data_IF_849952024798
#
_entry.id   IF_849952024798
#
_cell.length_a   1.000
_cell.length_b   1.000
_cell.length_c   1.000
_cell.angle_alpha   90.00
_cell.angle_beta   90.00
_cell.angle_gamma   90.00
#
_symmetry.space_group_name_H-M   'P 1'
#
loop_
_entity.id
_entity.type
_entity.pdbx_description
1 polymer ?
#
# COMPACT_ATOMS: atom_id res chain seq x y z
N UNK A 1 -18.36 3.57 7.78
CA UNK A 1 -17.20 4.59 7.37
C UNK A 1 -16.85 4.39 6.00
N UNK A 2 -16.48 3.34 5.51
CA UNK A 2 -15.95 3.21 4.12
C UNK A 2 -17.14 4.11 3.20
N UNK A 3 -18.17 3.86 3.00
CA UNK A 3 -19.20 4.24 1.98
C UNK A 3 -19.19 5.99 2.03
N UNK A 4 -18.85 6.71 3.13
CA UNK A 4 -18.58 7.90 3.52
C UNK A 4 -17.51 8.33 2.63
N UNK A 5 -16.35 7.60 3.28
CA UNK A 5 -14.96 7.68 2.97
C UNK A 5 -15.05 7.81 1.01
N UNK A 6 -15.76 7.11 0.77
CA UNK A 6 -15.36 6.75 -0.99
C UNK A 6 -16.38 7.84 -1.69
N UNK A 7 -17.61 8.26 -0.92
CA UNK A 7 -18.48 9.48 -1.49
C UNK A 7 -17.79 10.95 -1.24
N UNK A 8 -17.20 11.04 0.10
CA UNK A 8 -16.06 12.20 -0.39
C UNK A 8 -15.30 12.51 -1.01
N UNK A 9 -14.03 11.16 -1.17
CA UNK A 9 -13.39 11.00 -2.17
C UNK A 9 -13.43 11.32 -3.57
N UNK A 10 -14.57 10.78 -3.95
CA UNK A 10 -15.39 11.12 -5.41
C UNK A 10 -15.98 12.78 -5.20
N UNK A 11 -15.96 13.14 -4.25
CA UNK A 11 -16.64 14.65 -4.81
C UNK A 11 -14.97 15.57 -4.28
N UNK A 12 -14.17 15.12 -3.71
CA UNK A 12 -13.05 15.59 -3.96
C UNK A 12 -12.37 16.24 -4.85
N UNK A 13 -12.06 14.51 -5.47
CA UNK A 13 -11.68 13.99 -7.18
C UNK A 13 -12.06 15.26 -8.05
N UNK A 14 -14.00 14.89 -8.22
CA UNK A 14 -14.40 16.07 -8.98
C UNK A 14 -14.05 17.61 -8.63
N UNK A 15 -14.08 17.73 -7.45
CA UNK A 15 -13.72 19.12 -7.32
C UNK A 15 -12.35 19.81 -7.81
N UNK A 16 -10.94 18.75 -7.32
CA UNK A 16 -9.98 19.19 -7.77
C UNK A 16 -9.66 18.67 -9.77
N UNK A 17 -10.21 18.45 -10.09
CA UNK A 17 -10.46 17.92 -11.61
C UNK A 17 -11.07 19.28 -12.08
N UNK A 18 -11.78 20.13 -11.41
CA UNK A 18 -12.52 21.68 -12.03
C UNK A 18 -10.88 22.60 -12.04
N UNK A 19 -9.97 22.12 -11.19
CA UNK A 19 -8.96 22.80 -11.16
C UNK A 19 -7.56 22.49 -11.57
N UNK A 20 -8.22 21.39 -12.49
CA UNK A 20 -6.58 20.65 -13.34
C UNK A 20 -6.14 19.81 -12.77
N UNK A 21 -6.72 19.17 -11.43
CA UNK A 21 -5.84 18.15 -10.71
C UNK A 21 -6.32 16.90 -10.83
N UNK A 22 -5.60 16.28 -11.36
CA UNK A 22 -6.66 14.53 -11.25
C UNK A 22 -5.56 13.48 -11.31
N UNK A 23 -6.31 12.92 -10.47
CA UNK A 23 -5.83 11.41 -9.82
C UNK A 23 -6.38 10.14 -10.92
N UNK A 24 -5.39 9.70 -12.10
CA UNK A 24 -5.69 8.78 -13.07
C UNK A 24 -5.45 7.53 -12.35
N UNK A 25 -6.20 6.44 -12.33
CA UNK A 25 -6.08 4.93 -12.53
C UNK A 25 -5.43 4.44 -13.72
N UNK A 26 -5.01 3.04 -13.97
CA UNK A 26 -4.79 2.25 -14.36
C UNK A 26 -6.09 2.10 -15.81
N UNK A 27 -6.84 2.14 -15.63
CA UNK A 27 -8.20 2.37 -16.52
C UNK A 27 -8.05 3.59 -17.50
N UNK A 28 -7.67 4.76 -17.02
CA UNK A 28 -8.25 6.42 -17.68
C UNK A 28 -6.82 6.73 -18.30
N UNK A 29 -5.42 5.62 -17.98
CA UNK A 29 -4.48 6.20 -18.97
C UNK A 29 -4.64 5.88 -20.12
N UNK A 30 -4.16 7.28 -21.26
CA UNK A 30 -4.00 7.04 -22.53
C UNK A 30 -2.99 6.43 -23.21
N UNK A 31 -2.88 6.45 -24.63
CA UNK A 31 -2.02 5.64 -24.99
C UNK A 31 0.15 6.50 -24.49
N UNK A 32 -0.35 7.30 -24.54
CA UNK A 32 0.83 8.75 -24.47
C UNK A 32 1.67 8.31 -22.65
N UNK A 33 0.38 8.39 -22.04
CA UNK A 33 0.34 8.18 -20.26
C UNK A 33 1.23 6.64 -20.16
N UNK A 34 0.66 5.64 -20.75
CA UNK A 34 0.93 4.59 -20.96
C UNK A 34 2.22 4.07 -21.54
N UNK A 35 2.97 4.99 -22.58
CA UNK A 35 4.21 4.41 -22.34
C UNK A 35 5.13 5.22 -21.65
N UNK A 36 5.00 6.57 -20.91
CA UNK A 36 5.60 7.26 -20.06
C UNK A 36 5.92 6.81 -18.85
N UNK A 37 4.30 5.69 -18.23
CA UNK A 37 4.74 5.07 -17.41
C UNK A 37 5.62 3.67 -17.17
N UNK A 38 5.41 3.45 -18.58
CA UNK A 38 6.56 2.32 -18.53
C UNK A 38 8.16 2.50 -18.84
N UNK A 39 8.37 3.63 -18.98
CA UNK A 39 9.73 3.80 -19.36
C UNK A 39 9.88 4.27 -17.23
N UNK A 40 9.27 5.15 -17.30
CA UNK A 40 9.24 5.47 -15.76
C UNK A 40 9.52 4.55 -14.66
N UNK A 41 8.62 3.57 -14.82
CA UNK A 41 8.71 2.43 -14.15
C UNK A 41 9.81 1.47 -14.30
N UNK A 42 10.62 1.23 -16.04
CA UNK A 42 11.39 0.15 -15.92
C UNK A 42 12.68 0.75 -15.24
N UNK A 43 12.49 2.41 -15.46
CA UNK A 43 14.23 2.96 -14.89
C UNK A 43 13.85 3.14 -13.59
N UNK A 44 12.81 4.03 -12.53
CA UNK A 44 12.71 4.31 -11.43
C UNK A 44 12.10 3.46 -10.34
N UNK A 45 11.74 2.23 -10.78
CA UNK A 45 10.69 1.48 -9.82
C UNK A 45 10.76 0.05 -9.66
N UNK A 46 11.35 -0.17 -10.93
CA UNK A 46 11.67 -1.64 -11.07
C UNK A 46 13.08 -2.15 -10.60
N UNK A 47 14.22 -0.96 -10.05
CA UNK A 47 15.32 -1.61 -9.99
C UNK A 47 15.09 -1.69 -8.06
N UNK A 48 14.02 -1.36 -7.60
CA UNK A 48 13.69 -0.92 -6.16
C UNK A 48 12.98 -2.17 -5.25
N UNK A 49 12.42 -2.50 -6.62
CA UNK A 49 10.97 -3.77 -6.53
C UNK A 49 11.80 -5.45 -5.73
N UNK A 50 11.35 -5.59 -4.74
CA UNK A 50 11.78 -6.74 -4.07
C UNK A 50 11.04 -7.85 -4.63
N UNK A 51 10.58 -8.48 -5.63
CA UNK A 51 9.20 -9.66 -5.87
C UNK A 51 9.08 -10.54 -4.73
N UNK A 52 8.35 -11.33 -3.93
CA UNK A 52 8.39 -12.66 -2.82
C UNK A 52 7.39 -13.88 -3.71
N UNK A 53 7.73 -14.72 -3.93
CA UNK A 53 6.79 -15.55 -4.47
C UNK A 53 6.58 -16.42 -3.30
N UNK A 54 5.03 -16.87 -2.94
CA UNK A 54 4.73 -17.73 -2.02
C UNK A 54 4.04 -18.95 -2.51
N UNK A 55 4.07 -20.17 -2.56
CA UNK A 55 3.67 -21.18 -2.79
C UNK A 55 3.70 -21.98 -1.50
N UNK A 56 3.24 -23.45 -1.51
CA UNK A 56 3.10 -24.61 -0.67
C UNK A 56 4.84 -25.22 0.17
N UNK A 57 5.88 -24.24 -0.86
CA UNK A 57 7.38 -24.60 -0.33
C UNK A 57 7.96 -23.21 0.36
N UNK A 58 7.53 -22.11 0.30
CA UNK A 58 7.91 -20.65 0.63
C UNK A 58 7.04 -20.31 1.69
N UNK A 59 7.56 -19.68 2.86
CA UNK A 59 6.21 -19.31 3.88
C UNK A 59 6.05 -18.07 3.80
N UNK A 60 4.66 -17.53 4.27
CA UNK A 60 4.44 -16.30 3.74
C UNK A 60 5.00 -15.39 4.60
N UNK A 61 5.38 -14.13 4.05
CA UNK A 61 6.24 -12.77 4.48
C UNK A 61 5.22 -12.19 5.38
N UNK A 62 6.15 -11.61 6.58
CA UNK A 62 5.54 -10.66 7.08
C UNK A 62 5.02 -9.71 6.78
N UNK A 63 3.78 -8.90 6.77
CA UNK A 63 3.84 -7.74 6.37
C UNK A 63 4.02 -6.88 7.04
N UNK A 64 4.15 -5.96 6.86
CA UNK A 64 4.21 -4.60 8.07
C UNK A 64 3.03 -3.84 8.08
N UNK A 65 3.13 -3.44 9.35
CA UNK A 65 1.59 -2.16 9.56
C UNK A 65 1.61 -1.55 8.83
N UNK A 66 0.41 -0.96 8.51
CA UNK A 66 0.14 0.11 7.60
C UNK A 66 0.79 0.30 6.37
N UNK A 67 1.57 -0.62 5.63
CA UNK A 67 2.45 -0.86 4.62
C UNK A 67 1.45 -1.16 3.46
N UNK A 68 2.03 -0.73 2.12
CA UNK A 68 0.78 -1.23 1.10
C UNK A 68 1.91 -1.98 0.65
N UNK A 69 1.18 -3.40 -0.25
CA UNK A 69 1.87 -4.60 -0.69
C UNK A 69 0.26 -4.49 -2.02
N UNK A 70 0.98 -5.02 -3.81
CA UNK A 70 0.29 -5.30 -4.41
C UNK A 70 0.47 -7.02 -4.43
N UNK A 71 -0.57 -7.76 -4.44
CA UNK A 71 -0.94 -8.83 -4.51
C UNK A 71 -1.21 -9.60 -5.40
N UNK A 72 -0.45 -10.34 -5.62
CA UNK A 72 -0.75 -11.36 -7.52
C UNK A 72 -0.75 -12.70 -7.54
N UNK A 73 -1.91 -12.51 -7.68
CA UNK A 73 -2.57 -14.37 -8.62
C UNK A 73 -1.81 -15.16 -9.27
N UNK A 74 -0.73 -15.83 -9.25
CA UNK A 74 -0.26 -16.28 -10.48
C UNK A 74 -0.59 -17.94 -10.69
N UNK A 75 -0.92 -18.37 -11.89
CA UNK A 75 -0.70 -19.59 -12.41
C UNK A 75 0.56 -19.95 -13.81
N UNK A 76 1.15 -21.47 -13.18
CA UNK A 76 2.20 -21.77 -13.51
C UNK A 76 1.67 -21.76 -15.24
N UNK A 77 3.01 -21.22 -16.18
CA UNK A 77 3.17 -21.41 -17.25
C UNK A 77 3.20 -22.86 -17.74
N UNK A 78 2.24 -23.45 -17.88
CA UNK A 78 2.04 -25.30 -18.59
C UNK A 78 3.11 -24.88 -19.81
N UNK A 79 4.51 -24.93 -19.54
CA UNK A 79 5.48 -24.70 -21.02
C UNK A 79 5.26 -26.04 -21.56
N UNK A 80 5.62 -26.48 -22.97
CA UNK A 80 5.46 -27.67 -22.90
C UNK A 80 6.14 -29.26 -22.25
N UNK A 81 5.47 -29.75 -22.21
CA UNK A 81 6.04 -30.91 -21.46
C UNK A 81 6.86 -31.55 -22.28
N UNK A 82 8.18 -31.89 -21.73
CA UNK A 82 9.24 -32.42 -21.88
C UNK A 82 8.71 -33.81 -22.27
N UNK A 83 9.10 -34.28 -23.69
CA UNK A 83 8.39 -36.02 -23.99
C UNK A 83 9.04 -36.92 -22.66
N UNK A 84 8.56 -37.59 -21.99
CA UNK A 84 9.00 -38.74 -20.55
C UNK A 84 9.81 -39.74 -21.69
N UNK A 85 10.92 -39.70 -21.55
CA UNK A 85 11.63 -40.77 -21.82
C UNK A 85 10.72 -41.92 -21.96
N UNK A 86 10.40 -42.63 -22.50
CA UNK A 86 9.66 -43.65 -22.51
C UNK A 86 10.19 -45.00 -21.91
N UNK A 87 10.45 -45.64 -20.81
CA UNK A 87 10.82 -46.89 -20.31
C UNK A 87 9.55 -48.26 -20.99
N UNK A 88 10.07 -49.32 -21.54
CA UNK A 88 9.42 -50.23 -21.96
C UNK A 88 8.95 -51.02 -21.25
N UNK A 89 7.99 -51.36 -20.85
CA UNK A 89 7.69 -52.39 -21.34
C UNK A 89 5.85 -52.76 -21.20
N UNK A 90 5.44 -53.74 -21.82
CA UNK A 90 4.51 -54.65 -21.69
C UNK A 90 2.90 -54.55 -21.01
N UNK A 91 1.90 -54.79 -22.31
CA UNK A 91 0.72 -55.40 -21.91
C UNK A 91 -0.93 -54.53 -21.14
N UNK A 92 -1.42 -54.33 -22.39
CA UNK A 92 -3.01 -54.67 -22.12
C UNK A 92 -4.20 -54.00 -21.63
N UNK A 93 -4.61 -52.67 -21.96
CA UNK A 93 -5.86 -52.98 -22.35
C UNK A 93 -6.23 -51.55 -22.62
N UNK A 94 -7.09 -51.40 -23.99
CA UNK A 94 -8.21 -50.03 -24.71
C UNK A 94 -8.61 -49.27 -23.13
N UNK A 95 -8.80 -48.18 -22.74
CA UNK A 95 -9.65 -47.40 -22.50
C UNK A 95 -9.31 -46.13 -22.65
N UNK A 96 -10.16 -45.50 -23.29
CA UNK A 96 -10.53 -44.16 -24.39
C UNK A 96 -10.11 -43.18 -23.08
N UNK A 97 -9.07 -42.26 -22.70
CA UNK A 97 -9.03 -41.52 -21.95
C UNK A 97 -9.46 -40.18 -22.97
N UNK A 98 -10.50 -39.33 -22.16
CA UNK A 98 -10.82 -38.41 -22.95
C UNK A 98 -10.29 -36.80 -22.43
N UNK A 99 -9.95 -36.38 -23.23
CA UNK A 99 -8.63 -34.93 -22.61
C UNK A 99 -9.78 -33.79 -22.65
N UNK A 100 -9.85 -33.80 -20.71
CA UNK A 100 -10.58 -32.86 -19.95
C UNK A 100 -9.27 -31.36 -20.30
N UNK A 101 -9.60 -30.96 -20.71
CA UNK A 101 -9.41 -29.46 -20.19
C UNK A 101 -10.03 -28.64 -19.31
N UNK A 102 -9.55 -28.64 -18.01
CA UNK A 102 -10.08 -28.03 -17.17
C UNK A 102 -10.84 -26.38 -17.53
N UNK A 103 -11.96 -26.17 -17.36
CA UNK A 103 -12.34 -24.78 -17.29
C UNK A 103 -12.36 -23.89 -16.44
N UNK A 104 -11.96 -23.21 -17.26
CA UNK A 104 -12.02 -21.27 -15.71
C UNK A 104 -12.59 -21.57 -14.72
N UNK A 105 -13.84 -22.08 -14.10
CA UNK A 105 -14.70 -22.36 -13.12
C UNK A 105 -13.49 -23.81 -12.50
N UNK A 106 -13.25 -24.86 -13.11
CA UNK A 106 -12.63 -25.83 -12.28
C UNK A 106 -11.32 -25.43 -11.60
N UNK A 107 -10.88 -24.36 -11.62
CA UNK A 107 -9.27 -23.71 -11.58
C UNK A 107 -9.59 -22.83 -10.00
N UNK A 108 -11.38 -22.44 -9.64
CA UNK A 108 -11.29 -21.83 -8.47
C UNK A 108 -12.15 -22.69 -7.42
N UNK A 109 -11.85 -24.25 -7.78
CA UNK A 109 -12.01 -25.20 -6.79
C UNK A 109 -10.52 -25.78 -6.07
N UNK A 110 -9.37 -25.23 -6.48
CA UNK A 110 -8.86 -25.67 -5.73
C UNK A 110 -8.58 -24.58 -4.79
N UNK A 111 -8.70 -25.62 -2.87
CA UNK A 111 -8.20 -24.97 -2.36
C UNK A 111 -6.87 -24.06 -1.89
N UNK A 112 -6.36 -23.48 -1.27
CA UNK A 112 -5.38 -22.77 -1.13
C UNK A 112 -4.17 -23.74 -0.68
N UNK A 113 -3.67 -24.77 -1.04
CA UNK A 113 -2.78 -25.24 -1.18
C UNK A 113 -2.02 -25.23 -2.25
N UNK A 114 -2.66 -24.82 -3.34
CA UNK A 114 -2.08 -24.87 -4.63
C UNK A 114 -2.21 -24.25 -5.57
N UNK A 115 -2.31 -22.90 -4.97
CA UNK A 115 -2.35 -21.48 -5.17
C UNK A 115 -0.88 -21.05 -4.95
N UNK A 116 -0.36 -20.38 -6.28
CA UNK A 116 0.85 -19.27 -6.38
C UNK A 116 0.96 -17.73 -6.31
N UNK A 117 1.40 -17.09 -5.38
CA UNK A 117 1.19 -15.78 -5.28
C UNK A 117 2.52 -14.90 -5.13
N UNK A 118 2.52 -14.09 -5.82
CA UNK A 118 3.26 -12.98 -6.05
C UNK A 118 2.70 -12.06 -4.87
N UNK A 119 3.71 -11.45 -4.43
CA UNK A 119 3.79 -9.91 -3.10
C UNK A 119 4.52 -9.38 -3.28
N UNK A 120 4.42 -7.78 -3.67
CA UNK A 120 5.37 -6.85 -4.39
C UNK A 120 5.22 -5.53 -3.45
N UNK A 121 6.02 -5.76 -2.36
CA UNK A 121 6.31 -3.97 -1.01
C UNK A 121 6.21 -3.27 -1.72
N UNK A 122 5.93 -2.03 -1.44
CA UNK A 122 6.04 -0.49 -1.90
C UNK A 122 7.29 -0.21 -1.52
N UNK A 123 7.60 -0.01 -2.74
CA UNK A 123 9.52 0.56 -2.44
C UNK A 123 9.60 1.93 -1.46
N UNK A 124 10.23 2.30 -0.87
CA UNK A 124 9.70 3.47 0.24
C UNK A 124 11.23 4.39 -0.37
N UNK A 125 11.72 4.19 -1.31
CA UNK A 125 12.58 5.57 -2.14
C UNK A 125 12.26 6.24 -3.64
N UNK A 126 10.57 5.57 -3.72
CA UNK A 126 9.71 6.02 -4.88
C UNK A 126 9.39 6.82 -4.34
N UNK A 127 9.04 7.97 -4.67
CA UNK A 127 8.02 9.09 -5.15
C UNK A 127 6.69 8.51 -5.19
N UNK A 128 5.31 8.76 -4.28
CA UNK A 128 4.51 8.19 -4.20
C UNK A 128 2.84 8.65 -5.34
N UNK A 129 3.53 9.78 -5.32
CA UNK A 129 2.73 11.23 -6.90
C UNK A 129 3.78 10.87 -7.97
N UNK A 130 3.35 10.32 -9.11
CA UNK A 130 4.21 10.27 -10.30
C UNK A 130 3.61 10.83 -10.99
N UNK A 131 3.89 11.96 -11.54
CA UNK A 131 2.90 12.98 -12.74
C UNK A 131 3.44 12.78 -13.85
N UNK A 132 2.49 12.67 -14.79
CA UNK A 132 2.46 11.90 -15.71
C UNK A 132 2.10 13.06 -16.95
N UNK A 133 2.29 12.86 -18.49
CA UNK A 133 2.17 14.11 -19.64
C UNK A 133 0.61 14.28 -19.34
N UNK A 134 0.57 15.23 -19.93
CA UNK A 134 -0.88 16.34 -19.87
C UNK A 134 -1.29 17.45 -20.09
N UNK A 135 -2.13 18.22 -20.12
CA UNK A 135 -2.73 19.38 -19.28
C UNK A 135 -3.03 19.48 -18.42
N UNK A 136 -2.57 20.25 -17.67
CA UNK A 136 -2.66 20.63 -15.82
C UNK A 136 -1.82 19.86 -14.82
N UNK A 137 -2.20 19.35 -13.75
CA UNK A 137 -1.02 18.27 -13.08
C UNK A 137 -2.20 16.95 -13.01
N UNK A 138 -1.78 15.80 -13.82
CA UNK A 138 -1.90 14.52 -14.16
C UNK A 138 -1.33 13.51 -12.96
N UNK A 139 -1.99 12.54 -12.35
CA UNK A 139 -0.82 11.53 -11.79
C UNK A 139 -1.87 10.55 -11.39
N UNK A 140 -0.50 9.69 -11.22
CA UNK A 140 -0.86 8.19 -10.51
C UNK A 140 -0.16 7.55 -9.53
N UNK A 141 -0.79 6.83 -8.61
CA UNK A 141 -0.12 6.52 -7.15
C UNK A 141 1.00 5.24 -7.88
N UNK A 142 1.91 5.48 -6.91
CA UNK A 142 3.19 4.30 -6.96
C UNK A 142 2.04 2.55 -7.30
N UNK A 143 1.24 2.47 -6.31
CA UNK A 143 0.82 1.07 -6.38
C UNK A 143 0.08 0.73 -7.36
N UNK A 144 -0.64 1.46 -8.21
CA UNK A 144 -1.09 1.13 -9.06
C UNK A 144 0.01 1.38 -10.24
N UNK A 145 1.04 2.16 -10.27
CA UNK A 145 2.15 1.96 -11.15
C UNK A 145 3.22 0.72 -11.21
N UNK A 146 3.12 0.50 -9.94
CA UNK A 146 3.81 -1.24 -9.78
C UNK A 146 3.02 -2.38 -10.02
N UNK A 147 1.57 -2.60 -9.64
CA UNK A 147 0.47 -2.95 -10.08
C UNK A 147 0.53 -2.98 -11.46
N UNK A 148 0.58 -2.45 -11.99
CA UNK A 148 0.72 -2.76 -13.82
C UNK A 148 2.23 -3.38 -14.31
N UNK A 149 3.41 -3.08 -13.45
CA UNK A 149 5.06 -4.03 -13.90
C UNK A 149 4.67 -5.43 -13.48
N UNK A 150 3.79 -5.71 -12.56
CA UNK A 150 3.12 -7.42 -12.28
C UNK A 150 3.22 -8.13 -13.49
N UNK A 151 3.06 -8.26 -14.74
CA UNK A 151 2.98 -9.28 -15.55
C UNK A 151 4.93 -9.11 -16.02
N UNK A 152 5.26 -8.08 -16.64
CA UNK A 152 7.07 -8.10 -16.32
C UNK A 152 7.52 -8.66 -15.54
N UNK A 153 7.39 -8.24 -14.38
CA UNK A 153 8.02 -8.82 -12.82
C UNK A 153 7.90 -10.14 -12.62
N UNK A 154 6.39 -11.41 -13.12
CA UNK A 154 6.22 -12.32 -12.67
C UNK A 154 6.33 -12.78 -14.11
N UNK A 155 7.45 -12.63 -15.27
CA UNK A 155 7.51 -12.75 -16.67
C UNK A 155 7.30 -14.60 -16.86
N UNK A 156 7.66 -15.26 -15.81
CA UNK A 156 7.55 -16.96 -15.51
C UNK A 156 6.35 -17.40 -15.56
N UNK A 157 5.26 -16.46 -15.35
CA UNK A 157 3.86 -17.16 -14.42
C UNK A 157 3.49 -16.18 -15.43
N UNK A 158 1.64 -16.92 -15.40
CA UNK A 158 0.84 -15.85 -16.08
C UNK A 158 -0.01 -15.53 -14.82
N UNK A 159 0.16 -14.18 -15.36
CA UNK A 159 -1.03 -13.15 -14.23
C UNK A 159 -2.30 -13.00 -14.29
N UNK A 160 -2.98 -13.53 -13.55
CA UNK A 160 -4.10 -13.74 -13.57
C UNK A 160 -5.46 -12.56 -12.69
N UNK A 161 -4.82 -12.25 -11.84
CA UNK A 161 -5.52 -11.16 -10.59
C UNK A 161 -4.01 -10.39 -9.95
N UNK A 162 -4.38 -9.10 -9.94
CA UNK A 162 -4.14 -8.13 -9.27
C UNK A 162 -4.66 -7.45 -7.97
N UNK A 163 -4.15 -6.77 -7.22
CA UNK A 163 -5.15 -6.04 -6.17
C UNK A 163 -3.86 -5.48 -4.96
N UNK A 164 -4.10 -4.23 -4.76
CA UNK A 164 -3.60 -3.51 -3.57
C UNK A 164 -3.63 -4.03 -1.91
N UNK A 165 -3.24 -4.20 -1.06
CA UNK A 165 -3.28 -4.54 0.20
C UNK A 165 -2.97 -4.14 1.39
N UNK A 166 -3.35 -3.55 2.41
CA UNK A 166 -3.00 -2.96 3.22
C UNK A 166 -2.88 -3.49 4.75
N UNK A 167 -2.65 -4.14 5.43
CA UNK A 167 -2.57 -5.24 6.59
C UNK A 167 -2.65 -3.76 8.33
N UNK A 168 -3.57 -4.21 9.32
CA UNK A 168 -3.52 -3.22 9.78
C UNK A 168 -3.45 -4.46 11.19
N UNK A 169 -2.36 -3.56 12.19
CA UNK A 169 -1.69 -4.91 13.50
C UNK A 169 -2.58 -4.60 14.32
N UNK A 170 -2.35 -4.75 15.38
CA UNK A 170 -2.40 -4.42 16.72
C UNK A 170 -1.75 -3.27 17.47
N UNK A 171 -2.19 -2.66 17.90
CA UNK A 171 -1.02 -1.76 18.81
C UNK A 171 -1.18 -1.39 20.12
N UNK A 172 -2.05 -2.59 20.94
CA UNK A 172 -1.81 -2.60 22.30
C UNK A 172 -0.64 -3.34 22.65
N UNK A 173 0.37 -2.43 23.10
CA UNK A 173 1.52 -2.98 24.43
C UNK A 173 0.87 -2.44 25.47
N UNK A 174 0.92 -3.20 26.47
CA UNK A 174 1.21 -2.76 27.88
C UNK A 174 2.59 -2.34 28.21
N UNK A 175 2.46 -0.63 27.70
CA UNK A 175 4.00 -0.17 28.29
C UNK A 175 4.55 -0.51 29.77
N UNK A 176 3.55 -0.77 30.75
CA UNK A 176 3.36 -1.55 32.23
C UNK A 176 3.69 -3.01 32.44
N UNK A 177 4.04 -3.69 31.13
CA UNK A 177 4.25 -4.87 31.34
C UNK A 177 5.83 -5.42 31.62
N UNK A 178 6.45 -5.48 32.49
CA UNK A 178 7.91 -5.43 32.55
C UNK A 178 8.66 -3.96 33.44
N UNK A 179 8.24 -3.07 34.28
CA UNK A 179 8.95 -2.12 34.84
C UNK A 179 9.60 -2.69 36.25
N UNK A 180 10.06 -4.20 36.12
CA UNK A 180 10.26 -4.22 37.56
C UNK A 180 11.66 -4.56 37.35
N UNK A 181 12.44 -4.47 35.97
CA UNK A 181 13.74 -3.94 35.81
C UNK A 181 14.08 -2.50 36.01
N UNK A 182 14.87 -2.05 37.21
CA UNK A 182 14.62 -0.77 37.70
C UNK A 182 16.14 0.04 36.71
N UNK A 183 17.18 -0.50 35.90
CA UNK A 183 18.01 0.26 35.27
C UNK A 183 18.00 0.50 34.07
N UNK A 184 16.79 0.19 33.18
CA UNK A 184 16.66 0.38 31.59
C UNK A 184 16.80 1.71 31.34
N UNK A 185 17.62 2.10 30.49
CA UNK A 185 16.86 3.70 30.35
C UNK A 185 15.86 3.65 29.64
N UNK A 186 14.67 4.50 29.78
CA UNK A 186 13.72 4.61 29.69
C UNK A 186 13.42 4.93 27.65
N UNK A 187 14.73 5.33 26.98
CA UNK A 187 14.45 5.31 25.81
C UNK A 187 14.41 4.14 24.98
N UNK A 188 15.42 3.01 25.62
CA UNK A 188 16.09 1.85 25.30
C UNK A 188 14.36 0.82 25.40
N UNK A 189 13.76 1.21 26.69
CA UNK A 189 12.62 0.20 26.58
C UNK A 189 11.99 0.64 25.60
N UNK A 190 11.31 2.13 25.01
CA UNK A 190 10.67 2.51 24.06
C UNK A 190 10.84 1.92 23.25
N UNK A 191 11.91 2.27 22.26
CA UNK A 191 12.64 1.46 21.35
C UNK A 191 12.18 -0.30 21.08
N UNK A 192 12.71 -1.15 22.18
CA UNK A 192 12.50 -2.40 22.08
C UNK A 192 10.71 -2.36 22.25
N UNK A 193 9.94 -1.80 22.86
CA UNK A 193 8.48 -1.45 22.65
C UNK A 193 7.80 -1.60 21.35
N UNK A 194 8.67 -0.39 20.80
CA UNK A 194 8.17 0.23 19.39
C UNK A 194 8.39 -0.91 18.84
N UNK A 195 9.46 -1.78 18.99
CA UNK A 195 10.47 -2.90 17.99
C UNK A 195 9.29 -4.27 17.72
N UNK A 196 8.89 -4.02 19.07
CA UNK A 196 7.76 -5.59 19.40
C UNK A 196 6.39 -5.24 18.84
N UNK A 197 5.80 -3.84 18.29
CA UNK A 197 4.85 -3.72 18.21
C UNK A 197 4.59 -3.51 16.29
N UNK A 198 5.84 -3.47 15.98
CA UNK A 198 5.52 -4.18 14.26
C UNK A 198 5.49 -5.39 14.29
N UNK A 199 5.53 -6.82 15.08
CA UNK A 199 5.53 -7.93 14.92
C UNK A 199 3.83 -8.74 15.43
N UNK A 200 2.99 -7.52 16.25
CA UNK A 200 1.60 -7.30 16.67
C UNK A 200 0.63 -8.69 15.61
N UNK A 201 -0.04 -9.17 16.37
CA UNK A 201 -1.31 -9.93 15.53
C UNK A 201 -1.82 -8.76 14.45
N UNK A 202 -1.81 -9.13 13.44
CA UNK A 202 -2.80 -8.37 12.36
C UNK A 202 -4.42 -8.61 12.73
N UNK A 203 -5.00 -7.42 12.35
CA UNK A 203 -6.14 -7.39 13.46
C UNK A 203 -7.51 -7.26 11.79
N UNK A 204 -6.56 -6.32 11.07
CA UNK A 204 -7.36 -5.53 9.71
C UNK A 204 -6.61 -5.84 8.16
N UNK A 205 -7.16 -6.63 7.41
CA UNK A 205 -6.90 -6.94 6.23
C UNK A 205 -7.82 -5.53 5.09
N UNK A 206 -7.57 -4.69 4.45
CA UNK A 206 -7.94 -3.93 3.59
C UNK A 206 -7.60 -4.39 2.12
N UNK A 207 -8.50 -4.54 0.57
CA UNK A 207 -8.10 -4.33 -0.32
C UNK A 207 -9.10 -3.20 -0.94
N UNK A 208 -8.31 -2.75 -2.21
CA UNK A 208 -8.70 -2.00 -3.54
C UNK A 208 -9.85 -2.43 -4.47
N UNK A 209 -9.89 -3.91 -4.40
CA UNK A 209 -11.28 -4.56 -5.18
C UNK A 209 -10.93 -5.82 -4.44
N UNK A 210 -12.76 -6.33 -4.23
CA UNK A 210 -12.69 -7.75 -4.14
C UNK A 210 -11.50 -9.02 -4.29
N UNK A 211 -11.15 -9.54 -3.49
CA UNK A 211 -10.29 -10.48 -3.82
C UNK A 211 -11.12 -11.83 -4.42
N UNK A 212 -10.84 -12.64 -5.23
CA UNK A 212 -11.20 -14.03 -5.09
C UNK A 212 -11.51 -14.81 -4.01
N UNK A 213 -11.89 -15.75 -4.52
CA UNK A 213 -12.83 -16.36 -2.81
C UNK A 213 -10.71 -17.28 -2.70
N UNK A 214 -10.57 -17.90 -3.42
CA UNK A 214 -9.35 -18.38 -3.06
C UNK A 214 -8.50 -17.62 -2.22
N UNK A 215 -8.21 -16.49 -3.02
CA UNK A 215 -7.04 -14.98 -2.15
C UNK A 215 -7.63 -14.94 -1.05
N UNK A 216 -8.48 -14.83 -0.69
CA UNK A 216 -9.10 -14.16 0.50
C UNK A 216 -8.92 -15.10 1.32
N UNK A 217 -9.33 -16.85 1.48
CA UNK A 217 -9.37 -17.79 2.45
C UNK A 217 -7.84 -18.06 2.55
N UNK A 218 -6.80 -17.66 1.40
CA UNK A 218 -5.69 -18.03 1.64
C UNK A 218 -4.52 -16.70 2.81
N UNK A 219 -5.18 -15.46 2.41
CA UNK A 219 -5.26 -14.45 3.59
C UNK A 219 -5.25 -14.55 4.56
N UNK A 220 -6.84 -14.95 4.64
CA UNK A 220 -7.46 -14.94 6.10
C UNK A 220 -6.71 -15.99 7.06
N UNK A 221 -6.51 -17.38 5.91
CA UNK A 221 -5.47 -18.72 6.98
C UNK A 221 -4.15 -18.14 7.59
N UNK A 222 -3.32 -17.22 6.58
CA UNK A 222 -1.65 -16.76 6.72
C UNK A 222 -1.91 -15.86 7.34
N UNK A 223 -2.59 -14.80 8.02
CA UNK A 223 -3.04 -13.72 8.83
C UNK A 223 -3.52 -14.35 9.81
N UNK A 224 -4.01 -15.04 10.25
CA UNK A 224 -4.84 -15.52 11.16
C UNK A 224 -6.05 -14.62 11.37
N UNK A 225 -6.61 -14.13 9.89
CA UNK A 225 -7.59 -12.73 10.23
C UNK A 225 -9.37 -13.71 10.09
N UNK A 226 -10.31 -13.20 10.30
CA UNK A 226 -11.82 -13.91 10.53
C UNK A 226 -12.29 -12.97 9.43
N UNK A 227 -13.24 -13.28 8.07
CA UNK A 227 -13.69 -12.92 7.49
C UNK A 227 -14.50 -11.12 7.58
N UNK A 228 -15.36 -11.11 8.60
CA UNK A 228 -15.78 -9.72 9.38
C UNK A 228 -14.15 -8.71 9.60
N UNK A 229 -13.40 -9.02 9.42
CA UNK A 229 -11.81 -8.27 9.19
C UNK A 229 -11.09 -7.98 7.74
N UNK A 230 -11.84 -8.52 7.34
CA UNK A 230 -11.72 -7.78 5.98
C UNK A 230 -12.57 -6.82 5.11
N UNK A 231 -11.86 -5.83 4.39
CA UNK A 231 -12.70 -4.57 4.08
C UNK A 231 -12.19 -4.21 2.77
N UNK A 232 -13.00 -3.65 2.13
CA UNK A 232 -12.73 -3.51 0.38
C UNK A 232 -13.08 -1.98 0.22
N UNK A 233 -12.49 -1.06 -0.57
CA UNK A 233 -12.80 0.02 -0.63
C UNK A 233 -12.04 0.70 -2.06
N UNK A 234 -12.82 1.38 -2.75
CA UNK A 234 -12.68 2.18 -3.75
C UNK A 234 -11.60 3.10 -3.70
N UNK A 235 -11.01 3.71 -2.24
CA UNK A 235 -10.10 4.67 -2.27
C UNK A 235 -9.15 4.01 -2.04
N UNK A 236 -7.87 4.78 -2.14
CA UNK A 236 -6.40 4.63 -2.19
C UNK A 236 -6.50 4.04 -0.33
N UNK A 237 -5.62 3.09 -0.39
CA UNK A 237 -5.21 2.51 1.34
C UNK A 237 -4.78 2.98 1.93
N UNK A 238 -4.04 4.15 2.06
CA UNK A 238 -3.20 4.86 2.72
C UNK A 238 -3.30 6.38 1.84
N UNK A 239 -4.00 7.28 2.96
CA UNK A 239 -4.15 8.50 1.75
C UNK A 239 -3.17 9.75 2.49
N UNK A 240 -1.63 8.97 2.57
CA UNK A 240 -1.01 9.89 3.14
C UNK A 240 -0.22 11.08 2.18
N UNK A 241 -0.18 10.31 0.91
CA UNK A 241 0.01 10.66 -0.51
C UNK A 241 -0.60 12.26 -0.53
N UNK A 242 -1.29 12.89 -0.17
CA UNK A 242 -2.67 14.05 0.03
C UNK A 242 -1.32 15.28 0.53
N UNK A 243 -0.73 15.03 1.68
CA UNK A 243 0.25 15.69 2.62
C UNK A 243 1.25 16.17 1.16
N UNK A 244 1.72 15.94 0.63
CA UNK A 244 2.37 16.34 -0.43
C UNK A 244 2.36 16.66 -1.77
N UNK A 245 0.76 16.60 -2.05
CA UNK A 245 0.09 17.25 -3.43
C UNK A 245 0.62 18.34 -3.51
N UNK A 246 -0.11 19.23 -2.41
CA UNK A 246 0.24 20.58 -2.57
C UNK A 246 1.36 21.21 -3.03
N UNK A 247 2.01 20.49 -2.76
CA UNK A 247 3.93 20.92 -3.36
C UNK A 247 4.28 20.39 -4.33
N UNK A 248 3.30 19.28 -4.77
CA UNK A 248 3.28 19.27 -6.07
C UNK A 248 2.47 19.90 -7.46
N UNK A 249 1.66 20.65 -6.94
CA UNK A 249 1.34 21.55 -7.73
C UNK A 249 1.47 22.75 -7.71
N UNK A 250 1.07 23.55 -9.08
CA UNK A 250 1.71 24.70 -9.79
C UNK A 250 1.72 25.98 -8.49
N UNK A 251 2.33 26.82 -8.40
CA UNK A 251 1.95 27.93 -7.21
C UNK A 251 0.16 28.70 -7.51
N UNK A 252 -0.10 28.93 -8.13
CA UNK A 252 -1.26 29.58 -9.05
C UNK A 252 -2.45 28.28 -8.22
N UNK A 253 -2.13 27.36 -8.43
CA UNK A 253 -3.73 26.16 -8.40
C UNK A 253 -3.34 26.11 -6.57
N UNK A 254 -1.83 25.83 -6.61
CA UNK A 254 -1.99 25.99 -4.64
C UNK A 254 -2.30 27.32 -4.08
N UNK A 255 -2.17 28.07 -4.44
CA UNK A 255 -2.54 29.57 -4.12
C UNK A 255 -4.11 29.62 -3.84
N UNK A 256 -4.54 29.17 -4.77
CA UNK A 256 -6.19 28.83 -5.26
C UNK A 256 -6.62 28.16 -4.03
N UNK A 257 -5.92 26.91 -3.59
CA UNK A 257 -6.62 25.84 -2.94
C UNK A 257 -5.67 25.68 -1.52
N UNK A 258 -5.37 26.75 -1.06
CA UNK A 258 -5.08 26.52 0.42
C UNK A 258 -5.65 28.46 0.53
N UNK A 259 -5.57 27.84 2.25
CA UNK A 259 -6.13 28.90 2.97
C UNK A 259 -4.94 29.95 3.30
N UNK A 260 -5.15 31.06 3.53
CA UNK A 260 -4.25 32.01 3.62
C UNK A 260 -3.20 31.81 4.90
N UNK A 261 -1.98 31.87 4.85
CA UNK A 261 -1.12 31.66 5.53
C UNK A 261 -1.66 32.13 7.05
N UNK A 262 -1.54 31.15 8.49
CA UNK A 262 -1.91 31.90 9.68
C UNK A 262 -0.41 32.48 10.06
N UNK A 263 -0.85 33.42 10.50
CA UNK A 263 0.63 34.34 11.26
C UNK A 263 0.42 34.62 12.74
N UNK A 264 1.27 34.27 13.66
CA UNK A 264 1.21 33.93 14.99
C UNK A 264 1.38 35.33 15.53
N UNK A 265 0.06 35.53 16.31
CA UNK A 265 -0.10 37.08 17.54
C UNK A 265 1.11 36.93 18.41
N UNK A 266 1.45 38.19 18.33
CA UNK A 266 2.49 38.51 19.47
C UNK A 266 1.64 38.61 20.84
N UNK A 267 2.71 37.20 22.04
CA UNK A 267 1.66 37.04 23.26
C UNK A 267 1.11 39.07 23.80
N UNK A 268 0.39 39.06 24.33
CA UNK A 268 -0.47 40.07 25.03
C UNK A 268 0.63 40.88 26.20
N UNK A 269 0.94 39.55 26.92
CA UNK A 269 1.71 39.53 27.97
C UNK A 269 2.83 40.10 28.06
N UNK A 270 3.65 40.31 26.99
CA UNK A 270 5.27 40.86 26.58
C UNK A 270 5.36 41.83 25.51
N UNK A 271 6.02 43.02 25.99
CA UNK A 271 6.77 43.99 25.65
C UNK A 271 7.59 43.53 24.47
N UNK A 272 7.43 43.66 23.29
CA UNK A 272 8.10 43.60 22.05
C UNK A 272 9.62 44.71 21.92
N UNK A 273 9.59 45.21 22.84
CA UNK A 273 10.21 46.86 22.98
C UNK A 273 11.81 45.84 24.06
N UNK A 274 11.15 44.95 24.92
CA UNK A 274 12.09 44.33 25.70
C UNK A 274 12.85 42.76 25.72
N UNK A 275 13.53 42.66 26.22
CA UNK A 275 14.25 41.55 26.32
C UNK A 275 13.47 40.66 26.37
N UNK A 276 13.12 39.40 25.74
CA UNK A 276 12.43 38.40 26.11
C UNK A 276 12.93 37.68 27.41
N UNK A 277 14.36 37.11 27.52
CA UNK A 277 14.83 36.95 28.37
C UNK A 277 15.12 37.17 29.98
N UNK A 278 15.30 38.56 29.75
CA UNK A 278 14.67 39.48 31.15
C UNK A 278 13.44 39.35 32.07
N UNK A 279 12.07 39.38 30.70
CA UNK A 279 10.86 39.07 30.71
C UNK A 279 10.32 37.78 31.76
N UNK A 280 10.94 36.73 30.68
CA UNK A 280 11.00 35.54 31.39
C UNK A 280 11.31 35.17 33.26
N UNK A 281 12.66 35.96 32.81
CA UNK A 281 12.76 35.82 34.51
C UNK A 281 12.27 36.83 35.29
N UNK A 282 11.54 37.85 34.78
CA UNK A 282 10.42 38.36 36.43
C UNK A 282 9.15 37.64 36.20
N UNK A 283 8.91 37.01 35.34
CA UNK A 283 7.32 36.50 35.46
C UNK A 283 7.47 35.16 34.67
N UNK A 284 6.57 34.52 35.24
CA UNK A 284 6.40 32.74 33.93
C UNK A 284 5.54 33.41 32.83
N UNK A 285 5.76 32.79 31.93
CA UNK A 285 4.76 33.24 31.02
C UNK A 285 3.99 31.69 30.10
N UNK A 286 2.96 32.05 30.02
CA UNK A 286 2.38 30.93 29.26
C UNK A 286 1.86 31.17 27.98
N UNK A 287 2.25 30.65 26.64
CA UNK A 287 1.97 30.98 25.47
C UNK A 287 0.92 29.96 24.70
N UNK A 288 -0.13 30.17 24.58
CA UNK A 288 -0.89 29.58 23.44
C UNK A 288 -0.26 29.19 22.02
N UNK A 289 0.45 28.44 21.93
CA UNK A 289 0.79 27.94 20.50
C UNK A 289 0.39 27.00 19.68
N UNK A 290 0.06 27.29 18.57
CA UNK A 290 0.56 27.77 17.54
C UNK A 290 0.35 29.41 17.60
N UNK A 291 -0.78 30.08 18.17
CA UNK A 291 -1.32 30.77 17.88
C UNK A 291 -0.58 32.31 18.36
N UNK A 292 0.59 32.20 19.31
CA UNK A 292 0.81 32.83 20.04
C UNK A 292 2.28 32.54 20.03
N UNK A 293 3.33 33.43 19.26
CA UNK A 293 4.57 33.11 19.23
C UNK A 293 5.70 34.68 19.08
N UNK A 294 6.95 34.00 19.51
CA UNK A 294 8.11 35.32 20.00
C UNK A 294 8.94 35.20 18.97
#
# INVERSE_FOLDING_TARGET
LYPVQEQTYAEVREALAAHGVRHLRPADLNDEQRAFLADYTAANIMPFLSPQIINSRHPFPHLENGSLYVIVRLDEEVGPKKPKKKDKAKDGKTVKAAKIHPSAEESENLGAEGVTVGILPMPRQCARVIKLPGEGFQFILLEHAVEMTAEQVFSMYTVKHTNVLCVTRNADLDATENTDESDEDYREHMKRILKKRGRLAPVRLESERPLSSVLQELLLDRLNLKPHQTYVTSVPLDMSWTWGLGSNLPEQERMALSNSPFTPQWPACLDRNRSIIEQVSEREVLLSYPYESM
#
